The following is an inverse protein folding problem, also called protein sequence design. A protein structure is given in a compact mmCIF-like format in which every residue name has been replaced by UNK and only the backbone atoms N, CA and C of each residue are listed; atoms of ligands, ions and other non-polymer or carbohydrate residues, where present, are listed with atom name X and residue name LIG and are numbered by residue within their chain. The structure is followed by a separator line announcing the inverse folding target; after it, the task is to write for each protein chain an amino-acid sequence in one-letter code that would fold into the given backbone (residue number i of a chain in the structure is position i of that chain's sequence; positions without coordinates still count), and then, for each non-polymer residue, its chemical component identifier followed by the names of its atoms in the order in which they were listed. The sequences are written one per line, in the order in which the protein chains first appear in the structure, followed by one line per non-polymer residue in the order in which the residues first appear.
data_IF_385777324898
#
_entry.id   IF_385777324898
#
_cell.length_a   1.000
_cell.length_b   1.000
_cell.length_c   1.000
_cell.angle_alpha   90.00
_cell.angle_beta   90.00
_cell.angle_gamma   90.00
#
_symmetry.space_group_name_H-M   'P 1'
#
loop_
_entity.id
_entity.type
_entity.pdbx_description
1 polymer ?
#
# COMPACT_ATOMS: atom_id res chain seq x y z
N UNK A 1 -7.11 10.15 0.66
CA UNK A 1 -6.91 10.17 -0.43
C UNK A 1 -6.11 10.50 -1.18
N UNK A 2 -5.74 12.00 -0.24
CA UNK A 2 -4.84 12.92 -1.02
C UNK A 2 -3.35 12.69 -1.63
N UNK A 3 -2.87 11.68 -0.62
CA UNK A 3 -0.96 11.34 -0.96
C UNK A 3 -0.89 10.34 -2.07
N UNK A 4 -2.03 9.70 -1.92
CA UNK A 4 -2.25 8.56 -3.13
C UNK A 4 -2.70 9.09 -4.45
N UNK A 5 -3.11 10.37 -4.26
CA UNK A 5 -3.67 10.90 -5.88
C UNK A 5 -2.49 11.88 -6.08
N UNK A 6 -1.63 12.57 -5.06
CA UNK A 6 -0.49 13.03 -5.71
C UNK A 6 0.41 12.14 -6.11
N UNK A 7 0.93 11.35 -5.54
CA UNK A 7 1.42 10.53 -6.08
C UNK A 7 1.64 9.86 -7.28
N UNK A 8 0.57 9.42 -7.58
CA UNK A 8 -0.05 8.58 -8.94
C UNK A 8 -0.05 10.21 -10.11
N UNK A 9 -0.50 11.10 -9.57
CA UNK A 9 -0.07 12.14 -10.70
C UNK A 9 1.40 12.89 -11.00
N UNK A 10 2.17 12.84 -9.75
CA UNK A 10 3.79 12.73 -9.91
C UNK A 10 4.33 11.50 -10.71
N UNK A 11 3.66 10.51 -11.11
CA UNK A 11 4.39 9.49 -11.42
C UNK A 11 5.06 8.60 -10.81
N UNK A 12 4.72 8.22 -9.09
CA UNK A 12 5.21 7.55 -8.02
C UNK A 12 4.85 6.13 -8.46
N UNK A 13 5.69 5.27 -9.00
CA UNK A 13 5.90 3.99 -8.81
C UNK A 13 5.45 3.43 -7.34
N UNK A 14 3.87 2.88 -7.35
CA UNK A 14 4.34 2.48 -5.91
C UNK A 14 4.38 1.14 -5.41
N UNK A 15 4.51 0.23 -6.29
CA UNK A 15 4.97 -1.29 -6.70
C UNK A 15 6.45 -1.38 -5.80
N UNK A 16 7.06 -0.38 -6.02
CA UNK A 16 8.25 -0.08 -5.46
C UNK A 16 8.77 0.26 -4.01
N UNK A 17 7.24 0.96 -3.55
CA UNK A 17 7.22 1.20 -2.10
C UNK A 17 7.41 0.19 -0.88
N UNK A 18 7.32 0.27 0.15
CA UNK A 18 7.35 -0.53 1.41
C UNK A 18 7.01 0.26 2.21
N UNK A 19 5.80 -0.07 2.94
CA UNK A 19 4.88 0.89 4.47
C UNK A 19 4.59 -0.05 5.13
N UNK A 20 5.18 -1.90 4.95
CA UNK A 20 4.48 -2.72 6.07
C UNK A 20 5.02 -2.62 7.32
N UNK A 21 4.97 -2.70 8.45
CA UNK A 21 5.73 -2.84 9.68
C UNK A 21 6.09 -4.55 9.92
N UNK A 22 5.23 -5.25 9.70
CA UNK A 22 5.30 -6.60 9.85
C UNK A 22 5.41 -7.42 8.70
N UNK A 23 6.10 -7.46 7.61
CA UNK A 23 5.82 -8.26 5.88
C UNK A 23 6.15 -9.91 6.59
N UNK A 24 5.50 -10.56 5.89
CA UNK A 24 5.92 -12.14 5.71
C UNK A 24 7.12 -12.54 5.13
N UNK A 25 7.93 -13.97 5.80
CA UNK A 25 9.39 -14.11 4.80
C UNK A 25 9.83 -13.72 3.54
N UNK A 26 8.38 -13.22 2.87
CA UNK A 26 8.70 -13.64 1.29
C UNK A 26 8.59 -11.47 1.23
N UNK A 27 8.73 -11.03 1.98
CA UNK A 27 8.25 -9.24 1.68
C UNK A 27 7.17 -9.12 1.62
N UNK A 28 6.06 -9.48 1.11
CA UNK A 28 4.61 -9.01 1.22
C UNK A 28 4.08 -8.37 2.49
N UNK A 29 3.52 -7.92 2.16
CA UNK A 29 2.55 -6.79 3.00
C UNK A 29 1.36 -7.22 3.85
N UNK A 30 1.55 -7.30 5.44
CA UNK A 30 1.05 -8.09 6.33
C UNK A 30 -0.44 -7.79 6.27
N UNK A 31 -1.42 -7.05 5.48
CA UNK A 31 -2.46 -6.41 5.76
C UNK A 31 -3.36 -5.84 6.69
N UNK A 32 -2.76 -6.40 7.62
CA UNK A 32 -3.05 -6.03 9.31
C UNK A 32 -2.49 -5.31 9.99
N UNK A 33 -1.23 -4.83 9.87
CA UNK A 33 -0.76 -3.89 10.70
C UNK A 33 -1.38 -2.84 10.87
N UNK A 34 -1.17 -1.58 11.52
CA UNK A 34 -1.79 0.02 11.18
C UNK A 34 -1.35 0.66 10.01
N UNK A 35 0.13 0.54 9.99
CA UNK A 35 0.46 0.99 8.34
C UNK A 35 -0.22 0.17 7.15
N UNK A 36 -0.32 -0.73 7.58
CA UNK A 36 -0.98 -1.45 6.12
C UNK A 36 -2.89 -1.00 5.99
N UNK A 37 -3.29 -0.50 7.10
CA UNK A 37 -4.93 -0.40 7.16
C UNK A 37 -4.61 0.88 6.58
N UNK A 38 -3.86 2.38 6.72
CA UNK A 38 -3.81 3.22 6.46
C UNK A 38 -3.38 3.37 4.97
N UNK A 39 -2.58 2.49 4.95
CA UNK A 39 -2.26 2.28 3.12
C UNK A 39 -3.73 2.21 2.16
N UNK A 40 -3.70 0.71 2.63
CA UNK A 40 -5.50 0.64 2.22
C UNK A 40 -6.54 1.31 1.88
N UNK A 41 -6.63 1.66 2.89
CA UNK A 41 -7.74 3.08 3.32
C UNK A 41 -7.98 4.36 2.32
N UNK A 42 -6.03 4.65 2.14
CA UNK A 42 -5.82 5.97 1.27
C UNK A 42 -5.63 5.18 -0.06
N UNK A 43 -6.02 4.43 -0.33
CA UNK A 43 -5.61 3.63 -1.94
C UNK A 43 -7.25 3.67 -2.19
N UNK A 44 -8.10 2.81 -1.23
CA UNK A 44 -9.40 2.85 -1.33
C UNK A 44 -10.66 4.39 -1.75
N UNK A 45 -9.68 5.24 -0.95
CA UNK A 45 -10.15 6.99 -0.75
C UNK A 45 -9.99 7.14 -2.23
N UNK A 46 -8.73 6.96 -3.01
CA UNK A 46 -8.58 7.28 -4.22
C UNK A 46 -9.36 6.56 -5.31
N UNK A 47 -9.91 5.73 -4.74
CA UNK A 47 -10.57 4.86 -6.30
C UNK A 47 -9.64 4.01 -7.10
N UNK A 48 -8.17 3.55 -6.04
CA UNK A 48 -7.46 2.64 -7.15
C UNK A 48 -6.97 1.47 -5.90
N UNK A 49 -6.75 0.75 -6.53
CA UNK A 49 -6.10 -0.49 -5.83
C UNK A 49 -4.59 -0.63 -5.81
N UNK A 50 -3.88 -0.98 -4.53
CA UNK A 50 -2.56 -0.94 -4.32
C UNK A 50 -2.34 -1.74 -4.79
N UNK A 51 -0.90 -1.48 -5.72
CA UNK A 51 0.33 -2.43 -6.56
C UNK A 51 0.94 -3.74 -6.03
N UNK A 52 1.59 -3.42 -4.47
CA UNK A 52 1.94 -4.09 -3.82
C UNK A 52 1.24 -5.69 -2.93
N UNK A 53 2.22 -6.69 -3.40
CA UNK A 53 1.69 -7.80 -2.93
C UNK A 53 1.09 -8.25 -1.73
N UNK A 54 0.47 -8.58 -1.03
CA UNK A 54 -0.39 -8.76 0.36
C UNK A 54 -0.10 -10.43 0.41
N UNK A 55 0.71 -10.34 1.67
CA UNK A 55 0.34 -12.15 2.50
C UNK A 55 -0.95 -12.34 2.42
N UNK A 56 -1.06 -13.64 1.69
CA UNK A 56 -2.29 -14.58 1.80
C UNK A 56 -2.09 -15.23 3.21
N UNK A 57 -3.08 -15.44 4.02
CA UNK A 57 -3.21 -16.82 5.36
C UNK A 57 -2.65 -18.06 4.45
#
# INVERSE_FOLDING_TARGET
AQIILRGKQSGVDFSLTHSCYDPDRRGRACGRCDSCRLRLKGFKEANLEDPVEYAKE
#
